data_IF_700537620963
#
_entry.id   IF_700537620963
#
_cell.length_a   1.000
_cell.length_b   1.000
_cell.length_c   1.000
_cell.angle_alpha   90.00
_cell.angle_beta   90.00
_cell.angle_gamma   90.00
#
_symmetry.space_group_name_H-M   'P 1'
#
loop_
_entity.id
_entity.type
_entity.pdbx_description
1 polymer ?
#
# COMPACT_ATOMS: atom_id res chain seq x y z
N UNK A 1 -35.84 19.11 1.32
CA UNK A 1 -35.54 20.41 2.32
C UNK A 1 -34.14 20.37 2.43
N UNK A 2 -33.63 21.55 2.42
CA UNK A 2 -32.05 21.89 2.35
C UNK A 2 -31.48 21.48 4.13
N UNK A 3 -30.56 21.00 4.03
CA UNK A 3 -29.18 21.37 4.40
C UNK A 3 -27.97 20.81 4.28
N UNK A 4 -27.66 22.15 3.42
CA UNK A 4 -25.66 22.00 2.87
C UNK A 4 -24.82 22.22 4.30
N UNK A 5 -23.91 21.63 4.25
CA UNK A 5 -22.30 22.12 5.17
C UNK A 5 -21.46 21.38 4.05
N UNK A 6 -20.63 22.48 3.36
CA UNK A 6 -19.50 22.88 3.65
C UNK A 6 -18.87 22.24 3.99
N UNK A 7 -17.54 21.58 3.46
CA UNK A 7 -16.34 21.61 3.99
C UNK A 7 -15.62 22.54 4.61
N UNK A 8 -14.37 22.52 5.14
CA UNK A 8 -13.01 23.10 4.60
C UNK A 8 -11.67 21.43 5.36
N UNK A 9 -11.36 21.65 4.41
CA UNK A 9 -9.55 21.36 4.60
C UNK A 9 -8.97 21.25 5.71
N UNK A 10 -8.57 20.31 6.21
CA UNK A 10 -7.13 20.08 7.32
C UNK A 10 -6.06 19.72 6.50
N UNK A 11 -5.40 20.22 5.21
CA UNK A 11 -3.95 19.77 5.33
C UNK A 11 -3.26 20.37 6.56
N UNK A 12 -2.61 19.99 7.62
CA UNK A 12 -1.29 19.94 8.51
C UNK A 12 -1.28 19.00 9.58
N UNK A 13 -0.46 18.15 10.02
CA UNK A 13 0.29 18.13 11.48
C UNK A 13 1.27 17.13 11.26
N UNK A 14 2.41 17.45 10.45
CA UNK A 14 3.33 16.65 10.68
C UNK A 14 4.35 17.44 11.56
N UNK A 15 4.39 17.36 12.68
CA UNK A 15 5.75 17.85 13.68
C UNK A 15 5.28 16.92 14.87
N UNK A 16 6.80 16.29 15.33
CA UNK A 16 7.11 15.39 16.36
C UNK A 16 7.20 16.36 17.67
N UNK A 17 7.10 15.92 19.19
CA UNK A 17 7.94 16.10 20.10
C UNK A 17 6.84 17.02 21.22
N UNK A 18 7.17 16.33 22.17
CA UNK A 18 6.66 16.52 23.56
C UNK A 18 4.95 16.19 23.92
N UNK A 19 4.45 15.30 24.84
CA UNK A 19 5.40 15.30 26.13
C UNK A 19 4.23 15.95 27.47
N UNK A 20 3.84 15.40 27.93
CA UNK A 20 2.90 14.84 29.65
C UNK A 20 1.57 15.19 29.63
N UNK A 21 0.62 15.33 29.86
CA UNK A 21 -0.11 15.52 30.88
C UNK A 21 -1.53 14.73 31.29
N UNK A 22 -1.34 14.61 32.42
CA UNK A 22 -2.60 13.87 33.07
C UNK A 22 -3.85 14.16 33.40
N UNK A 23 -4.45 13.37 33.03
CA UNK A 23 -6.54 13.61 33.15
C UNK A 23 -7.41 12.18 33.53
N UNK A 24 -7.45 12.09 34.55
CA UNK A 24 -8.82 11.71 35.12
C UNK A 24 -9.55 10.60 34.27
N UNK A 25 -9.81 9.73 35.59
CA UNK A 25 -11.18 8.51 35.59
C UNK A 25 -12.16 7.80 35.14
N UNK A 26 -12.68 6.70 34.71
CA UNK A 26 -14.32 7.34 33.97
C UNK A 26 -14.04 5.44 34.43
N UNK A 27 -14.31 4.77 35.42
CA UNK A 27 -14.73 4.04 35.69
C UNK A 27 -15.74 2.98 34.52
N UNK A 28 -14.87 1.81 34.32
CA UNK A 28 -16.33 0.63 33.76
C UNK A 28 -16.43 -0.58 34.24
N UNK A 29 -17.35 -1.05 34.77
CA UNK A 29 -17.00 -2.68 35.14
C UNK A 29 -17.47 -3.21 34.12
N UNK A 30 -17.34 -4.70 34.50
CA UNK A 30 -17.41 -5.48 33.05
C UNK A 30 -18.52 -6.34 32.77
N UNK A 31 -18.19 -6.71 31.62
CA UNK A 31 -19.10 -8.37 31.08
C UNK A 31 -19.54 -8.29 30.01
N UNK A 32 -19.54 -8.97 29.21
CA UNK A 32 -19.87 -10.04 28.17
C UNK A 32 -19.24 -10.77 27.22
N UNK A 33 -19.41 -12.02 27.91
CA UNK A 33 -19.05 -13.36 26.88
C UNK A 33 -19.23 -13.54 25.45
N UNK A 34 -18.28 -14.15 25.17
CA UNK A 34 -18.94 -15.09 23.70
C UNK A 34 -19.58 -14.44 22.51
N UNK A 35 -18.86 -14.60 21.46
CA UNK A 35 -18.52 -16.13 20.93
C UNK A 35 -17.87 -16.12 19.77
N UNK A 36 -16.82 -17.43 19.35
CA UNK A 36 -16.47 -17.78 18.33
C UNK A 36 -17.23 -17.93 17.26
N UNK A 37 -17.37 -16.85 15.77
CA UNK A 37 -17.61 -17.35 14.26
C UNK A 37 -16.11 -17.35 13.52
N UNK A 38 -16.17 -18.38 12.77
CA UNK A 38 -15.38 -18.95 12.24
C UNK A 38 -15.33 -17.86 10.54
N UNK A 39 -13.65 -17.62 10.28
CA UNK A 39 -13.43 -16.80 9.19
C UNK A 39 -14.23 -17.51 8.17
N UNK A 40 -15.11 -16.26 7.46
CA UNK A 40 -15.75 -16.35 5.99
C UNK A 40 -14.51 -16.18 5.40
N UNK A 41 -14.23 -16.78 4.77
CA UNK A 41 -13.10 -17.12 3.62
C UNK A 41 -13.60 -15.46 2.84
N UNK A 42 -12.82 -14.15 3.37
CA UNK A 42 -12.89 -13.27 2.02
C UNK A 42 -11.84 -13.93 1.17
N UNK A 43 -13.07 -13.54 -0.06
CA UNK A 43 -12.55 -13.34 -1.36
C UNK A 43 -12.15 -12.09 -1.30
N UNK A 44 -10.78 -11.91 -1.94
CA UNK A 44 -10.47 -10.42 -2.14
C UNK A 44 -11.38 -10.02 -3.16
N UNK A 45 -12.18 -9.71 -3.31
CA UNK A 45 -12.51 -8.41 -4.25
C UNK A 45 -11.90 -7.36 -4.52
N UNK A 46 -11.30 -7.26 -4.27
CA UNK A 46 -10.02 -5.97 -4.44
C UNK A 46 -10.98 -4.97 -6.00
N UNK A 47 -11.38 -4.83 -6.04
CA UNK A 47 -12.09 -3.89 -6.96
C UNK A 47 -11.52 -2.40 -7.44
N UNK A 48 -10.58 -3.27 -8.72
CA UNK A 48 -10.06 -2.55 -8.98
C UNK A 48 -10.41 -1.90 -9.74
N UNK A 49 -10.20 -0.31 -10.47
CA UNK A 49 -11.03 0.66 -11.31
C UNK A 49 -11.56 0.14 -12.55
N UNK A 50 -12.60 0.41 -12.74
CA UNK A 50 -13.22 0.43 -13.65
C UNK A 50 -13.14 -0.16 -15.14
N UNK A 51 -11.47 0.31 -15.10
CA UNK A 51 -11.07 -0.43 -16.78
C UNK A 51 -9.80 -1.84 -16.37
N UNK A 52 -9.79 -2.44 -17.66
CA UNK A 52 -9.48 -4.08 -17.17
C UNK A 52 -8.06 -3.98 -17.31
N UNK A 53 -7.35 -2.79 -17.46
CA UNK A 53 -5.72 -2.58 -17.24
C UNK A 53 -5.46 -2.21 -15.73
N UNK A 54 -6.73 -1.42 -15.16
CA UNK A 54 -6.51 -1.15 -14.01
C UNK A 54 -6.47 -2.27 -13.09
N UNK A 55 -7.77 -3.47 -13.31
CA UNK A 55 -7.71 -4.96 -12.89
C UNK A 55 -6.57 -5.81 -12.77
N UNK A 56 -5.95 -5.61 -13.96
CA UNK A 56 -4.76 -6.56 -14.20
C UNK A 56 -3.77 -6.48 -13.26
N UNK A 57 -3.52 -4.82 -13.28
CA UNK A 57 -2.42 -4.06 -12.22
C UNK A 57 -2.71 -4.61 -10.97
N UNK A 58 -3.73 -4.38 -10.45
CA UNK A 58 -4.28 -4.40 -9.21
C UNK A 58 -4.07 -5.25 -8.92
N UNK A 59 -4.82 -6.73 -9.40
CA UNK A 59 -4.00 -7.99 -8.98
C UNK A 59 -2.97 -8.56 -8.90
N UNK A 60 -2.27 -8.39 -9.98
CA UNK A 60 -0.68 -8.82 -9.75
C UNK A 60 -0.05 -7.98 -8.51
N UNK A 61 -0.27 -6.61 -8.48
CA UNK A 61 -0.08 -5.78 -7.30
C UNK A 61 -0.33 -6.33 -5.77
N UNK A 62 -1.74 -7.15 -5.42
CA UNK A 62 -1.89 -7.77 -4.54
C UNK A 62 -1.47 -9.10 -4.65
N UNK A 63 -1.01 -9.66 -5.26
CA UNK A 63 -0.60 -10.91 -5.24
C UNK A 63 1.26 -11.01 -4.91
N UNK A 64 1.54 -10.13 -5.77
CA UNK A 64 3.11 -9.44 -4.54
C UNK A 64 3.05 -9.31 -2.96
N UNK A 65 2.07 -8.72 -2.69
CA UNK A 65 2.04 -9.18 -1.42
C UNK A 65 1.79 -10.14 -0.41
N UNK A 66 1.39 -11.65 -1.35
CA UNK A 66 1.06 -12.61 -1.10
C UNK A 66 2.30 -13.61 -1.02
N UNK A 67 2.98 -13.16 -1.33
CA UNK A 67 4.37 -14.19 -1.16
C UNK A 67 5.47 -14.04 0.49
N UNK A 68 5.29 -14.83 0.44
CA UNK A 68 5.97 -15.11 2.60
C UNK A 68 7.43 -15.04 1.95
N UNK A 69 8.11 -15.33 0.83
CA UNK A 69 9.93 -15.95 0.75
C UNK A 69 10.09 -14.92 -0.41
N UNK A 70 11.60 -14.72 0.01
CA UNK A 70 12.31 -14.00 -1.09
C UNK A 70 12.12 -14.18 -2.43
N UNK A 71 12.33 -15.70 -2.51
CA UNK A 71 12.71 -16.36 -3.70
C UNK A 71 11.00 -16.45 -4.60
N UNK A 72 10.37 -15.99 -4.30
CA UNK A 72 8.77 -16.04 -4.69
C UNK A 72 8.62 -14.70 -5.37
N UNK A 73 9.59 -13.16 -4.98
CA UNK A 73 8.96 -12.23 -5.36
C UNK A 73 9.43 -12.28 -6.68
N UNK A 74 9.87 -12.38 -7.04
CA UNK A 74 10.93 -11.99 -8.39
C UNK A 74 9.53 -12.48 -9.68
N UNK A 75 9.11 -12.96 -9.73
CA UNK A 75 8.11 -13.42 -10.78
C UNK A 75 6.81 -12.39 -10.83
N UNK A 76 5.76 -12.08 -9.39
CA UNK A 76 5.12 -11.03 -9.23
C UNK A 76 5.53 -9.93 -10.25
N UNK A 77 6.24 -9.56 -9.58
CA UNK A 77 7.62 -8.18 -10.17
C UNK A 77 7.48 -7.62 -11.69
N UNK A 78 8.03 -9.24 -12.42
CA UNK A 78 7.70 -9.20 -13.44
C UNK A 78 6.87 -9.29 -13.95
N UNK A 79 5.36 -9.89 -14.08
CA UNK A 79 4.29 -9.67 -14.69
C UNK A 79 3.86 -8.13 -14.27
N UNK A 80 3.83 -7.48 -13.16
CA UNK A 80 3.70 -6.03 -13.25
C UNK A 80 4.19 -5.49 -14.27
N UNK A 81 6.03 -5.60 -14.27
CA UNK A 81 6.05 -4.57 -15.46
C UNK A 81 5.97 -5.24 -17.04
N UNK A 82 5.64 -6.17 -17.15
CA UNK A 82 4.66 -7.19 -18.35
C UNK A 82 3.06 -6.03 -18.91
N UNK A 83 2.60 -6.18 -17.37
CA UNK A 83 1.12 -5.16 -17.64
C UNK A 83 1.46 -3.74 -17.38
N UNK A 84 2.53 -3.18 -17.00
CA UNK A 84 2.63 -2.16 -16.83
C UNK A 84 1.65 -0.86 -15.78
N UNK A 85 2.68 -0.05 -15.86
CA UNK A 85 1.95 0.84 -14.43
C UNK A 85 0.78 1.78 -15.55
N UNK A 86 -0.73 1.59 -15.17
CA UNK A 86 -1.37 2.65 -15.99
C UNK A 86 -1.19 3.95 -15.86
N UNK A 87 -2.22 4.73 -17.31
CA UNK A 87 -1.61 6.12 -17.47
C UNK A 87 -1.59 6.75 -16.57
N UNK A 88 -2.68 6.82 -15.76
CA UNK A 88 -3.14 7.40 -14.69
C UNK A 88 -2.53 7.60 -13.27
N UNK A 89 -1.34 7.07 -13.30
CA UNK A 89 -0.22 7.04 -11.93
C UNK A 89 0.65 8.04 -11.58
N UNK A 90 0.93 8.35 -10.90
CA UNK A 90 2.20 9.12 -10.57
C UNK A 90 3.36 9.28 -11.50
N UNK A 91 3.98 10.27 -11.92
CA UNK A 91 4.88 10.62 -12.89
C UNK A 91 5.85 10.19 -11.92
N UNK A 92 6.85 8.73 -12.72
CA UNK A 92 7.80 8.62 -12.17
C UNK A 92 7.45 7.00 -11.45
N UNK A 93 6.26 6.20 -11.68
CA UNK A 93 5.43 5.19 -11.08
C UNK A 93 6.01 4.09 -11.67
N UNK A 94 6.48 4.22 -12.98
CA UNK A 94 6.22 3.31 -13.82
C UNK A 94 8.25 2.80 -13.83
N UNK A 95 8.82 4.01 -13.70
CA UNK A 95 10.42 3.95 -13.44
C UNK A 95 10.36 3.63 -12.22
N UNK A 96 9.86 3.55 -10.68
CA UNK A 96 10.01 2.97 -9.49
C UNK A 96 9.70 1.36 -9.82
N UNK A 97 8.62 0.98 -10.42
CA UNK A 97 8.59 -0.50 -10.26
C UNK A 97 10.04 -0.85 -11.29
N UNK A 98 10.18 -0.12 -12.25
CA UNK A 98 11.64 -1.15 -12.82
C UNK A 98 12.74 -1.06 -11.87
N UNK A 99 13.02 0.00 -11.51
CA UNK A 99 13.91 0.15 -10.18
C UNK A 99 13.97 -0.35 -9.04
N UNK A 100 12.47 -1.26 -9.04
CA UNK A 100 12.66 -1.76 -7.80
C UNK A 100 13.24 -3.30 -8.54
N UNK A 101 12.20 -3.77 -9.68
CA UNK A 101 12.78 -4.78 -10.07
C UNK A 101 14.15 -5.29 -10.58
N UNK A 102 14.80 -4.05 -11.14
CA UNK A 102 16.36 -4.07 -10.96
C UNK A 102 17.31 -4.28 -9.75
N UNK A 103 16.64 -3.97 -9.07
CA UNK A 103 17.55 -4.01 -7.60
C UNK A 103 16.55 -5.44 -6.86
N UNK A 104 15.48 -5.79 -7.04
CA UNK A 104 15.66 -7.17 -6.61
C UNK A 104 16.02 -8.33 -7.49
N UNK A 105 16.66 -8.09 -8.86
CA UNK A 105 17.06 -8.93 -9.65
C UNK A 105 18.44 -8.89 -9.42
N UNK A 106 19.32 -7.99 -8.51
CA UNK A 106 21.01 -7.83 -8.23
C UNK A 106 21.05 -9.00 -6.44
N UNK A 107 19.84 -8.58 -5.84
CA UNK A 107 19.57 -9.12 -4.51
C UNK A 107 19.97 -10.75 -4.59
N UNK A 108 20.64 -11.35 -3.39
CA UNK A 108 20.63 -12.45 -3.39
C UNK A 108 19.48 -13.26 -2.20
N UNK A 109 19.19 -12.27 -1.65
CA UNK A 109 18.32 -12.12 -0.34
C UNK A 109 17.83 -10.69 -0.04
N UNK A 110 16.60 -10.96 1.34
CA UNK A 110 15.98 -9.58 1.92
C UNK A 110 17.07 -8.52 1.98
N UNK A 111 17.98 -8.94 2.84
CA UNK A 111 19.24 -8.38 3.94
C UNK A 111 19.94 -7.80 2.68
N UNK A 112 20.47 -8.34 1.36
CA UNK A 112 20.94 -7.60 0.40
C UNK A 112 19.64 -6.29 -0.76
N UNK A 113 18.59 -7.01 -0.74
CA UNK A 113 17.60 -5.92 -1.38
C UNK A 113 17.77 -4.35 -0.24
N UNK A 114 17.55 -4.78 1.05
CA UNK A 114 17.88 -3.81 1.61
C UNK A 114 19.40 -2.91 1.45
N UNK A 115 20.37 -3.43 1.82
CA UNK A 115 21.45 -3.13 1.07
C UNK A 115 21.80 -2.20 -0.12
N UNK A 116 21.03 -2.86 -1.10
CA UNK A 116 21.13 -2.68 -2.42
C UNK A 116 20.16 -0.94 -2.51
N UNK A 117 19.11 -0.97 -1.86
CA UNK A 117 17.73 -0.15 -2.19
C UNK A 117 18.26 0.82 -1.42
N UNK A 118 19.10 0.80 -0.46
CA UNK A 118 19.78 1.86 0.07
C UNK A 118 20.84 2.90 -0.69
N UNK A 119 21.28 1.97 -1.34
CA UNK A 119 22.67 2.37 -2.23
C UNK A 119 21.77 3.30 -3.86
N UNK A 120 20.32 2.53 -4.03
CA UNK A 120 19.79 3.61 -4.88
C UNK A 120 19.81 4.98 -4.60
N UNK A 121 20.44 5.96 -5.50
CA UNK A 121 19.94 7.32 -5.11
C UNK A 121 18.45 7.81 -5.02
N UNK A 122 18.69 8.89 -3.85
CA UNK A 122 17.32 9.54 -3.21
C UNK A 122 16.33 9.97 -4.61
N UNK A 123 16.45 10.26 -5.48
CA UNK A 123 15.96 10.50 -6.44
C UNK A 123 14.95 9.53 -7.51
N UNK A 124 15.94 8.70 -7.24
CA UNK A 124 14.92 7.20 -7.38
C UNK A 124 14.61 6.75 -6.62
N UNK A 125 14.91 6.54 -5.77
CA UNK A 125 14.20 6.10 -4.45
C UNK A 125 12.61 6.67 -4.22
N UNK A 126 12.93 8.51 -4.71
CA UNK A 126 10.81 8.77 -4.99
C UNK A 126 10.16 8.03 -5.55
N UNK A 127 11.19 7.95 -6.59
CA UNK A 127 10.07 7.20 -7.70
C UNK A 127 9.36 5.45 -7.60
N UNK A 128 10.37 4.83 -6.62
CA UNK A 128 9.90 3.34 -6.47
C UNK A 128 8.86 3.60 -5.33
N UNK A 129 9.05 5.07 -3.92
CA UNK A 129 7.77 5.37 -3.42
C UNK A 129 6.34 5.45 -4.42
N UNK A 130 6.79 6.18 -4.90
CA UNK A 130 5.88 6.85 -6.00
C UNK A 130 4.96 5.33 -6.45
N UNK A 131 5.72 4.20 -7.09
CA UNK A 131 4.81 3.30 -7.44
C UNK A 131 4.35 2.52 -6.64
N UNK A 132 4.92 2.37 -4.80
CA UNK A 132 4.03 1.38 -4.00
C UNK A 132 2.73 2.64 -3.51
N UNK A 133 3.02 3.89 -3.14
CA UNK A 133 1.97 4.86 -2.88
C UNK A 133 1.28 4.47 -3.93
N UNK A 134 1.12 4.41 -5.79
CA UNK A 134 0.12 4.67 -6.35
C UNK A 134 -0.52 3.40 -6.30
N UNK A 135 0.11 1.90 -6.18
CA UNK A 135 -0.60 -0.11 -5.97
C UNK A 135 -1.25 0.58 -4.89
N UNK A 136 -0.56 0.99 -3.34
CA UNK A 136 -1.45 0.81 -1.84
C UNK A 136 -2.90 1.62 -2.03
N UNK A 137 -2.49 3.09 -2.94
CA UNK A 137 -4.13 3.91 -2.34
C UNK A 137 -4.95 3.17 -3.67
N UNK A 138 -4.55 2.56 -4.44
CA UNK A 138 -5.22 2.29 -6.12
C UNK A 138 -6.10 0.93 -5.37
N UNK A 139 -5.24 0.18 -5.18
CA UNK A 139 -5.39 -1.36 -5.16
C UNK A 139 -5.79 -2.04 -3.63
N UNK A 140 -5.59 -1.46 -3.00
CA UNK A 140 -5.60 -1.73 -1.62
C UNK A 140 -7.19 -0.75 -0.58
N UNK A 141 -7.31 0.41 -1.30
CA UNK A 141 -8.32 0.77 -0.77
C UNK A 141 -9.64 0.12 -1.73
N UNK A 142 -10.56 0.19 -0.06
CA UNK A 142 -12.14 -0.30 -1.38
C UNK A 142 -12.74 0.74 -1.51
N UNK A 143 -13.97 0.40 -2.14
CA UNK A 143 -14.57 1.77 -3.04
C UNK A 143 -15.29 2.19 -1.48
N UNK A 144 -15.62 3.36 -2.16
CA UNK A 144 -16.46 4.24 -1.28
C UNK A 144 -17.86 3.54 -1.38
N UNK A 145 -18.72 3.43 -0.23
CA UNK A 145 -20.05 2.95 0.08
C UNK A 145 -20.81 3.76 -1.07
#
# INVERSE_FOLDING_TARGET
>A
MLTRIAAPLLVAALVAGCGSDEGEETAADPATAAESESPTAAEPEGSAPGDPESAAFCEAFVSVGDVDEFEGMQRPFDELVSIGVPDGAPAGAADGLRIFVDVLAKSEDEKDLNRLGKKVPAKKQAKVASFFQYGSETCLTPPAP
#
